data_IF_672143886129
#
_entry.id   IF_672143886129
#
_cell.length_a   1.000
_cell.length_b   1.000
_cell.length_c   1.000
_cell.angle_alpha   90.00
_cell.angle_beta   90.00
_cell.angle_gamma   90.00
#
_symmetry.space_group_name_H-M   'P 1'
#
loop_
_entity.id
_entity.type
_entity.pdbx_description
1 polymer ?
#
# COMPACT_ATOMS: atom_id res chain seq x y z
N UNK A 1 -22.35 14.74 8.97
CA UNK A 1 -21.18 14.83 8.45
C UNK A 1 -21.74 15.78 7.60
N UNK A 2 -20.48 16.38 6.57
CA UNK A 2 -20.80 17.63 6.17
C UNK A 2 -19.50 17.06 5.28
N UNK A 3 -20.10 17.02 3.55
CA UNK A 3 -19.16 17.08 3.27
C UNK A 3 -17.85 18.13 1.94
N UNK A 4 -17.21 17.83 1.23
CA UNK A 4 -16.22 19.10 1.04
C UNK A 4 -15.69 18.31 -0.35
N UNK A 5 -16.20 18.69 -1.76
CA UNK A 5 -15.73 17.95 -2.90
C UNK A 5 -15.17 19.13 -3.30
N UNK A 6 -13.72 19.19 -3.79
CA UNK A 6 -13.02 20.17 -4.87
C UNK A 6 -13.30 19.97 -6.53
N UNK A 7 -14.11 20.45 -7.40
CA UNK A 7 -14.61 20.00 -8.43
C UNK A 7 -13.73 21.25 -9.22
N UNK A 8 -12.46 20.72 -9.73
CA UNK A 8 -11.97 21.31 -10.65
C UNK A 8 -12.68 21.77 -12.15
N UNK A 9 -12.55 22.99 -13.13
CA UNK A 9 -13.11 23.13 -14.13
C UNK A 9 -12.20 22.08 -15.19
N UNK A 10 -13.07 22.04 -16.16
CA UNK A 10 -12.74 21.23 -17.36
C UNK A 10 -13.26 22.37 -18.25
N UNK A 11 -11.92 21.44 -19.14
CA UNK A 11 -12.13 22.35 -20.56
C UNK A 11 -13.19 21.19 -21.57
N UNK A 12 -14.04 22.25 -21.78
CA UNK A 12 -15.20 21.68 -22.50
C UNK A 12 -15.63 22.10 -24.12
N UNK A 13 -16.36 21.47 -24.57
CA UNK A 13 -16.72 22.48 -25.91
C UNK A 13 -18.06 22.45 -26.26
N UNK A 14 -18.63 23.54 -26.31
CA UNK A 14 -19.93 23.71 -27.05
C UNK A 14 -19.94 24.45 -28.16
N UNK A 15 -21.36 24.27 -28.93
CA UNK A 15 -21.27 24.66 -30.03
C UNK A 15 -21.86 25.83 -30.27
N UNK A 16 -21.49 27.40 -31.32
CA UNK A 16 -21.83 28.18 -31.34
C UNK A 16 -22.70 28.40 -32.82
N UNK A 17 -24.05 28.61 -32.75
CA UNK A 17 -25.20 28.67 -34.28
C UNK A 17 -24.80 30.57 -34.61
N UNK A 18 -24.28 30.55 -36.00
CA UNK A 18 -23.90 31.83 -36.62
C UNK A 18 -24.93 31.42 -37.79
N UNK A 19 -25.87 32.94 -38.02
CA UNK A 19 -26.27 32.63 -39.32
C UNK A 19 -25.75 33.81 -40.63
N UNK A 20 -25.27 33.42 -41.39
CA UNK A 20 -24.60 34.24 -42.22
C UNK A 20 -25.70 33.94 -43.82
N UNK A 21 -26.51 34.84 -43.60
CA UNK A 21 -28.12 34.71 -44.31
C UNK A 21 -28.69 33.72 -44.80
N UNK A 22 -28.71 32.53 -45.53
CA UNK A 22 -29.39 31.37 -45.57
C UNK A 22 -28.75 30.09 -45.30
N UNK A 23 -27.61 30.33 -44.89
CA UNK A 23 -26.00 29.43 -44.66
C UNK A 23 -26.40 29.29 -42.88
N UNK A 24 -25.95 28.06 -42.41
CA UNK A 24 -25.65 27.72 -40.56
C UNK A 24 -24.41 28.00 -40.32
N UNK A 25 -23.75 28.10 -40.12
CA UNK A 25 -22.21 27.93 -39.72
C UNK A 25 -22.50 27.85 -38.03
N UNK A 26 -21.72 26.17 -37.65
CA UNK A 26 -21.64 25.65 -36.63
C UNK A 26 -20.63 26.02 -35.81
N UNK A 27 -19.95 26.46 -35.18
CA UNK A 27 -18.67 26.31 -34.72
C UNK A 27 -18.27 25.84 -33.28
N UNK A 28 -17.45 25.07 -33.19
CA UNK A 28 -17.12 24.26 -31.57
C UNK A 28 -15.97 25.26 -31.60
N UNK A 29 -16.97 25.70 -29.75
CA UNK A 29 -15.85 26.35 -29.50
C UNK A 29 -15.54 26.17 -28.05
N UNK A 30 -14.32 25.65 -27.08
CA UNK A 30 -13.57 25.84 -25.97
C UNK A 30 -14.65 26.40 -24.89
N UNK A 31 -15.27 25.88 -23.85
CA UNK A 31 -15.73 25.91 -23.04
C UNK A 31 -14.66 25.71 -21.67
N UNK A 32 -14.69 27.12 -20.62
CA UNK A 32 -13.60 26.41 -19.43
C UNK A 32 -14.72 26.86 -18.22
N UNK A 33 -15.35 26.70 -17.79
CA UNK A 33 -16.51 26.99 -17.41
C UNK A 33 -17.58 25.57 -16.85
N UNK A 34 -17.05 24.83 -17.54
CA UNK A 34 -17.77 23.49 -17.31
C UNK A 34 -17.36 23.00 -15.91
N UNK A 35 -17.76 21.73 -14.85
CA UNK A 35 -17.71 21.13 -13.72
C UNK A 35 -17.26 19.70 -14.84
N UNK A 36 -16.46 18.78 -14.35
CA UNK A 36 -16.42 17.37 -14.17
C UNK A 36 -17.56 16.81 -14.87
N UNK A 37 -17.47 15.77 -15.75
CA UNK A 37 -18.46 15.36 -15.70
C UNK A 37 -18.63 14.11 -14.69
N UNK A 38 -19.90 13.23 -14.48
CA UNK A 38 -20.28 12.50 -13.20
C UNK A 38 -19.20 10.92 -13.62
N UNK A 39 -18.76 10.50 -14.35
CA UNK A 39 -17.99 9.72 -15.06
C UNK A 39 -16.24 10.34 -14.94
N UNK A 40 -15.91 11.46 -14.31
CA UNK A 40 -14.62 11.81 -13.64
C UNK A 40 -14.74 11.55 -12.75
N UNK A 41 -13.26 10.98 -12.12
CA UNK A 41 -13.89 10.52 -10.25
C UNK A 41 -12.67 11.42 -9.45
N UNK A 42 -13.92 11.91 -8.54
CA UNK A 42 -13.01 12.92 -7.77
C UNK A 42 -11.75 12.76 -7.30
N UNK A 43 -10.64 13.81 -7.43
CA UNK A 43 -9.30 13.51 -6.97
C UNK A 43 -9.21 13.90 -5.44
N UNK A 44 -10.16 15.06 -5.09
CA UNK A 44 -9.83 15.82 -3.67
C UNK A 44 -11.15 15.91 -3.02
N UNK A 45 -11.49 15.56 -1.84
CA UNK A 45 -12.49 15.59 -1.11
C UNK A 45 -12.42 15.48 0.11
N UNK A 46 -13.09 15.86 1.36
CA UNK A 46 -13.25 15.96 2.44
C UNK A 46 -14.85 15.67 3.41
N UNK A 47 -14.49 14.50 4.29
CA UNK A 47 -15.50 14.38 5.15
C UNK A 47 -15.84 14.52 6.67
N UNK A 48 -16.12 16.08 7.07
CA UNK A 48 -16.14 16.21 8.54
C UNK A 48 -17.15 15.74 9.36
N UNK A 49 -16.62 14.78 9.88
CA UNK A 49 -17.74 14.06 10.90
C UNK A 49 -18.62 15.28 11.59
N UNK A 50 -19.39 14.28 12.63
CA UNK A 50 -19.85 15.83 13.71
C UNK A 50 -19.10 15.39 14.68
N UNK A 51 -19.13 16.89 15.19
CA UNK A 51 -18.32 16.68 17.05
C UNK A 51 -18.77 15.44 17.95
N UNK A 52 -17.63 14.82 18.32
CA UNK A 52 -18.00 13.62 19.54
C UNK A 52 -16.99 13.27 20.10
N UNK A 53 -16.74 13.63 21.46
CA UNK A 53 -15.59 13.30 22.16
C UNK A 53 -15.00 12.17 22.32
N UNK A 54 -15.52 11.29 21.74
CA UNK A 54 -14.85 9.88 21.60
C UNK A 54 -14.34 9.38 19.99
N UNK A 55 -14.33 10.48 19.38
CA UNK A 55 -13.71 10.54 17.80
C UNK A 55 -12.39 10.11 17.91
N UNK A 56 -11.30 9.65 17.19
CA UNK A 56 -9.67 9.33 17.24
C UNK A 56 -9.23 10.44 15.73
N UNK A 57 -10.63 11.03 15.08
CA UNK A 57 -10.12 11.78 14.08
C UNK A 57 -11.58 12.50 13.56
N UNK A 58 -11.39 13.94 13.18
CA UNK A 58 -12.85 14.85 12.93
C UNK A 58 -12.59 14.34 11.35
N UNK A 59 -11.61 14.24 10.24
CA UNK A 59 -11.88 14.44 8.95
C UNK A 59 -11.36 12.80 8.39
N UNK A 60 -12.35 12.76 7.16
CA UNK A 60 -11.95 11.07 6.07
C UNK A 60 -11.50 12.68 5.16
N UNK A 61 -10.45 12.55 4.86
CA UNK A 61 -9.55 12.99 3.61
C UNK A 61 -9.40 12.32 2.65
N UNK A 62 -9.56 12.37 1.66
CA UNK A 62 -9.10 12.09 -0.39
C UNK A 62 -8.05 12.99 -0.63
N UNK A 63 -6.81 12.77 -1.34
CA UNK A 63 -6.25 14.03 -1.97
C UNK A 63 -5.26 12.97 -2.96
N UNK A 64 -6.14 13.11 -4.04
CA UNK A 64 -5.08 12.33 -5.32
C UNK A 64 -4.01 13.00 -5.71
N UNK A 65 -2.64 12.90 -5.28
CA UNK A 65 -2.14 14.23 -5.91
C UNK A 65 -1.15 13.07 -7.13
N UNK A 66 -0.75 13.68 -8.09
CA UNK A 66 0.06 13.25 -9.13
C UNK A 66 1.72 13.22 -8.46
N UNK A 67 2.30 12.16 -8.44
CA UNK A 67 3.70 12.13 -8.43
C UNK A 67 4.79 13.05 -8.74
N UNK A 68 4.73 13.67 -9.38
CA UNK A 68 5.83 15.30 -9.82
C UNK A 68 6.31 15.32 -8.91
N UNK A 69 7.39 15.19 -8.78
CA UNK A 69 8.57 15.62 -7.73
C UNK A 69 8.60 17.48 -7.96
N UNK A 70 8.29 18.24 -9.00
CA UNK A 70 8.10 19.57 -8.96
C UNK A 70 6.78 20.53 -8.26
N UNK A 71 6.12 19.61 -7.51
CA UNK A 71 4.67 20.70 -7.73
C UNK A 71 4.44 20.22 -5.74
N UNK A 72 5.52 20.58 -4.60
CA UNK A 72 5.73 20.09 -3.52
C UNK A 72 5.30 21.59 -2.52
N UNK A 73 5.01 22.33 -3.55
CA UNK A 73 3.44 23.72 -3.28
C UNK A 73 2.43 23.54 -3.00
N UNK A 74 1.94 22.54 -4.37
CA UNK A 74 0.21 22.87 -5.21
C UNK A 74 -0.10 21.11 -4.27
N UNK A 75 0.73 20.01 -4.15
CA UNK A 75 0.66 19.10 -3.70
C UNK A 75 -0.42 19.23 -1.67
N UNK A 76 0.64 20.02 -1.16
CA UNK A 76 0.36 20.20 0.06
C UNK A 76 -0.96 21.04 0.38
N UNK A 77 -1.49 21.98 0.01
CA UNK A 77 -2.58 22.64 -0.28
C UNK A 77 -3.89 22.43 0.50
N UNK A 78 -4.27 21.65 -0.06
CA UNK A 78 -5.77 21.17 0.19
C UNK A 78 -5.78 21.11 1.61
N UNK A 79 -4.92 19.77 2.23
CA UNK A 79 -4.54 19.49 3.69
C UNK A 79 -3.95 20.46 4.19
N UNK A 80 -3.15 20.62 3.88
CA UNK A 80 -2.49 21.24 5.19
C UNK A 80 -3.06 23.33 5.01
N UNK A 81 -3.44 23.82 4.23
CA UNK A 81 -3.77 25.39 4.01
C UNK A 81 -5.06 25.83 3.91
N UNK A 82 -5.38 24.18 3.23
CA UNK A 82 -7.25 24.53 3.10
C UNK A 82 -7.84 24.17 4.13
N UNK A 83 -7.67 22.75 4.34
CA UNK A 83 -8.55 21.88 5.98
C UNK A 83 -7.71 22.21 6.99
N UNK A 84 -6.82 22.62 6.80
CA UNK A 84 -5.95 23.20 8.15
C UNK A 84 -5.69 21.67 9.04
N UNK A 85 -5.51 20.70 8.28
CA UNK A 85 -6.20 19.63 9.14
C UNK A 85 -4.26 18.31 9.21
N UNK A 86 -4.48 17.23 10.12
CA UNK A 86 -2.69 16.64 9.65
C UNK A 86 -3.50 15.26 9.21
N UNK A 87 -2.63 14.93 8.72
CA UNK A 87 -2.73 13.41 8.61
C UNK A 87 -2.38 12.66 9.67
N UNK A 88 -3.37 11.30 10.67
CA UNK A 88 -3.11 10.91 11.46
C UNK A 88 -3.18 9.29 10.60
N UNK A 89 -1.87 8.67 10.98
CA UNK A 89 -2.21 7.11 10.12
C UNK A 89 -2.38 6.28 11.15
N UNK A 90 -3.64 5.31 10.32
CA UNK A 90 -4.54 4.21 10.81
C UNK A 90 -4.07 3.49 11.28
N UNK A 91 -4.08 2.10 11.92
CA UNK A 91 -3.85 1.01 11.76
C UNK A 91 -3.42 0.09 10.37
N UNK A 92 -4.13 0.38 9.56
CA UNK A 92 -3.92 -0.22 8.15
C UNK A 92 -2.69 0.11 7.47
N UNK A 93 -2.32 1.77 7.59
CA UNK A 93 -1.63 2.36 6.96
C UNK A 93 -0.38 1.97 7.55
N UNK A 94 0.14 2.18 8.85
CA UNK A 94 0.91 1.79 9.82
C UNK A 94 1.61 -0.35 9.16
N UNK A 95 0.36 -0.49 9.33
CA UNK A 95 0.43 -2.23 9.00
C UNK A 95 0.97 -2.32 7.51
N UNK A 96 0.78 -1.66 7.11
CA UNK A 96 0.88 -1.30 5.07
C UNK A 96 2.70 -1.00 5.24
N UNK A 97 2.64 -0.07 5.54
CA UNK A 97 4.05 0.77 5.99
C UNK A 97 5.35 -0.09 5.88
N UNK A 98 4.93 -0.58 7.28
CA UNK A 98 6.13 -1.58 7.89
C UNK A 98 5.77 -2.81 7.24
N UNK A 99 5.15 -3.49 6.64
CA UNK A 99 5.22 -4.86 5.84
C UNK A 99 5.71 -4.78 4.70
N UNK A 100 5.75 -3.08 4.12
CA UNK A 100 6.18 -2.48 2.47
C UNK A 100 7.84 -2.80 2.91
N UNK A 101 8.24 -1.82 4.05
CA UNK A 101 9.48 -1.44 4.52
C UNK A 101 10.40 -2.54 4.58
N UNK A 102 9.89 -3.25 5.42
CA UNK A 102 10.55 -4.81 5.80
C UNK A 102 11.00 -5.43 4.64
N UNK A 103 9.76 -6.24 3.36
CA UNK A 103 9.81 -6.47 2.82
C UNK A 103 11.43 -6.09 1.60
N UNK A 104 10.67 -4.63 1.67
CA UNK A 104 12.37 -3.85 0.66
C UNK A 104 13.80 -3.82 1.32
N UNK A 105 13.98 -3.89 2.52
CA UNK A 105 14.84 -3.99 3.18
C UNK A 105 15.45 -5.44 2.91
N UNK A 106 14.46 -6.43 3.41
CA UNK A 106 14.61 -7.90 3.14
C UNK A 106 15.73 -7.86 2.20
N UNK A 107 14.39 -7.66 0.79
CA UNK A 107 15.06 -7.93 -0.54
C UNK A 107 16.28 -7.39 -0.96
N UNK A 108 16.40 -6.15 -0.41
CA UNK A 108 17.83 -5.35 -0.44
C UNK A 108 19.31 -5.72 0.03
N UNK A 109 19.13 -6.69 1.34
CA UNK A 109 20.06 -6.80 2.05
C UNK A 109 19.91 -8.39 1.84
N UNK A 110 19.16 -9.72 1.54
CA UNK A 110 19.45 -10.49 1.20
C UNK A 110 19.10 -11.20 -0.34
N UNK A 111 19.32 -9.88 -1.07
CA UNK A 111 18.80 -10.75 -2.64
C UNK A 111 19.67 -11.86 -3.25
N UNK A 112 20.62 -12.06 -2.42
CA UNK A 112 21.33 -13.83 -2.88
C UNK A 112 21.28 -14.64 -1.96
N UNK A 113 20.52 -14.49 -0.72
CA UNK A 113 20.66 -15.14 0.61
C UNK A 113 18.92 -15.76 1.15
N UNK A 114 18.57 -16.61 -0.30
CA UNK A 114 17.06 -17.14 -0.17
C UNK A 114 16.48 -17.79 1.39
N UNK A 115 17.47 -18.20 2.17
CA UNK A 115 17.31 -18.98 3.46
C UNK A 115 17.26 -17.54 4.61
N UNK A 116 18.11 -16.32 4.58
CA UNK A 116 17.93 -15.91 5.26
C UNK A 116 16.91 -14.80 5.05
N UNK A 117 16.30 -14.41 4.09
CA UNK A 117 15.28 -14.07 3.50
C UNK A 117 14.06 -14.52 3.56
N UNK A 118 14.09 -15.68 3.81
CA UNK A 118 13.09 -16.69 3.94
C UNK A 118 12.79 -16.32 5.82
N UNK A 119 13.36 -16.37 6.53
CA UNK A 119 13.66 -16.62 7.92
C UNK A 119 13.47 -15.41 8.81
N UNK A 120 13.63 -13.92 8.11
CA UNK A 120 12.65 -12.50 8.07
C UNK A 120 11.59 -12.84 7.80
N UNK A 121 10.80 -13.56 6.72
CA UNK A 121 9.59 -13.04 6.14
C UNK A 121 8.90 -14.23 7.03
N UNK A 122 8.76 -15.69 7.25
CA UNK A 122 8.39 -15.67 8.40
C UNK A 122 8.23 -15.57 9.54
N UNK A 123 9.22 -14.94 10.02
CA UNK A 123 9.62 -14.54 11.62
C UNK A 123 8.52 -13.31 11.58
N UNK A 124 8.39 -12.14 10.31
CA UNK A 124 7.20 -11.18 10.39
C UNK A 124 6.18 -11.96 10.23
N UNK A 125 5.43 -12.44 9.33
CA UNK A 125 4.19 -13.33 9.32
C UNK A 125 4.02 -13.53 10.42
N UNK A 126 4.74 -15.02 11.33
CA UNK A 126 4.40 -15.03 12.52
C UNK A 126 3.84 -13.77 13.53
N UNK A 127 4.73 -12.81 13.59
CA UNK A 127 4.55 -12.23 14.61
C UNK A 127 2.88 -10.92 14.22
N UNK A 128 3.19 -10.51 12.82
CA UNK A 128 1.56 -9.99 12.86
C UNK A 128 0.84 -11.10 12.67
N UNK A 129 0.82 -11.99 13.08
CA UNK A 129 -0.87 -13.08 12.94
C UNK A 129 -0.78 -13.19 14.48
N UNK A 130 0.28 -13.11 15.38
CA UNK A 130 -0.09 -13.61 16.80
C UNK A 130 -0.20 -12.27 17.56
N UNK A 131 0.22 -10.89 17.09
CA UNK A 131 0.10 -9.68 18.12
C UNK A 131 -0.70 -8.88 17.53
N UNK A 132 -1.43 -7.92 18.71
CA UNK A 132 -2.00 -6.72 18.16
C UNK A 132 -1.51 -5.46 17.85
N UNK A 133 -0.32 -5.37 18.49
CA UNK A 133 0.45 -4.09 18.54
C UNK A 133 2.13 -4.70 18.49
N UNK A 134 2.77 -4.29 17.53
CA UNK A 134 4.29 -4.72 17.45
C UNK A 134 5.16 -3.70 17.76
N UNK A 135 5.99 -4.10 18.54
CA UNK A 135 7.32 -3.12 18.86
C UNK A 135 8.61 -3.57 17.90
N UNK A 136 8.69 -2.77 17.08
CA UNK A 136 10.07 -2.78 15.96
C UNK A 136 11.31 -2.99 16.55
N UNK A 137 11.70 -2.64 17.57
CA UNK A 137 12.99 -2.81 18.36
C UNK A 137 12.95 -4.66 18.60
N UNK A 138 11.71 -4.84 19.14
CA UNK A 138 11.19 -6.30 19.58
C UNK A 138 11.49 -7.36 18.84
N UNK A 139 10.53 -7.04 17.63
CA UNK A 139 10.65 -8.07 16.16
C UNK A 139 12.06 -8.10 15.39
N UNK A 140 13.08 -6.42 15.84
CA UNK A 140 13.76 -6.63 15.12
C UNK A 140 15.24 -7.93 15.94
N UNK A 141 14.78 -7.67 17.06
CA UNK A 141 15.54 -8.38 18.79
C UNK A 141 15.45 -9.85 17.98
N UNK A 142 14.48 -10.51 17.82
CA UNK A 142 13.45 -11.47 17.22
C UNK A 142 14.05 -12.10 16.24
N UNK A 143 14.63 -11.26 15.32
CA UNK A 143 15.14 -11.62 13.34
C UNK A 143 16.58 -11.82 13.42
N UNK A 144 16.72 -10.94 14.29
CA UNK A 144 18.65 -10.75 14.15
C UNK A 144 19.24 -11.37 14.98
N UNK A 145 18.32 -11.43 16.67
CA UNK A 145 19.67 -12.26 17.43
C UNK A 145 20.13 -11.08 18.10
N UNK A 146 21.79 -11.52 18.15
CA UNK A 146 23.25 -10.97 18.81
C UNK A 146 23.98 -10.13 17.28
N UNK A 147 23.10 -9.90 16.48
CA UNK A 147 23.64 -9.47 15.30
C UNK A 147 23.50 -7.34 15.19
N UNK A 148 24.14 -7.06 16.15
CA UNK A 148 23.75 -5.99 15.87
C UNK A 148 23.94 -4.90 14.79
N UNK A 149 24.63 -4.90 14.03
CA UNK A 149 24.84 -4.22 12.72
C UNK A 149 23.27 -4.56 12.23
N UNK A 150 23.11 -5.63 11.73
CA UNK A 150 21.32 -5.47 11.13
C UNK A 150 20.47 -5.19 11.46
N UNK A 151 20.35 -5.47 12.97
CA UNK A 151 19.32 -4.58 13.66
C UNK A 151 19.15 -2.96 13.40
N UNK A 152 20.40 -2.90 13.94
CA UNK A 152 20.53 -0.96 13.62
C UNK A 152 20.19 -0.64 12.02
N UNK A 153 20.89 -1.43 11.07
CA UNK A 153 20.65 -1.14 9.47
C UNK A 153 18.94 -1.37 9.09
N UNK A 154 17.84 -2.30 9.91
CA UNK A 154 16.46 -2.96 9.93
C UNK A 154 15.86 -1.52 10.12
N UNK A 155 16.18 -1.08 11.81
CA UNK A 155 15.12 -0.47 12.52
C UNK A 155 15.76 1.48 12.05
N UNK A 156 17.39 1.61 11.38
CA UNK A 156 17.13 2.73 10.63
C UNK A 156 16.89 3.01 9.33
N UNK A 157 16.29 1.53 8.35
CA UNK A 157 15.79 1.99 7.32
C UNK A 157 14.23 2.00 7.57
N UNK A 158 13.89 0.84 8.38
CA UNK A 158 12.13 0.95 8.47
C UNK A 158 11.88 2.23 8.95
N UNK A 159 12.33 3.11 10.23
CA UNK A 159 12.08 3.89 10.75
C UNK A 159 12.41 5.34 9.37
N UNK A 160 13.14 5.42 8.58
CA UNK A 160 13.57 6.57 8.02
C UNK A 160 11.94 6.16 6.87
N UNK A 161 11.71 4.93 6.59
CA UNK A 161 10.78 5.09 5.34
C UNK A 161 8.84 5.21 6.14
N UNK A 162 9.10 6.26 7.83
CA UNK A 162 8.52 6.34 8.08
C UNK A 162 7.42 5.82 9.21
N UNK A 163 7.59 4.64 9.96
CA UNK A 163 7.27 3.58 10.06
C UNK A 163 7.76 3.96 11.57
N UNK A 164 6.30 3.91 12.74
CA UNK A 164 6.93 4.34 14.36
C UNK A 164 6.91 2.70 15.02
N UNK A 165 7.95 3.27 15.89
CA UNK A 165 8.59 1.97 16.48
C UNK A 165 7.28 1.18 17.14
N UNK A 166 6.07 1.68 17.57
CA UNK A 166 4.86 0.67 17.88
C UNK A 166 3.84 0.99 16.66
N UNK A 167 3.70 -0.30 16.52
CA UNK A 167 2.70 -0.07 15.01
C UNK A 167 1.30 -0.62 15.68
N UNK A 168 0.41 -0.32 15.56
CA UNK A 168 -1.09 -1.12 15.68
C UNK A 168 -1.36 -1.35 14.66
N UNK A 169 -2.29 -3.11 14.83
CA UNK A 169 -2.12 -3.85 13.04
C UNK A 169 -3.99 -3.95 13.28
N UNK A 170 -4.56 -3.17 11.90
CA UNK A 170 -4.85 -3.86 11.45
C UNK A 170 -5.25 -5.58 11.22
N UNK A 171 -5.94 -6.18 11.82
CA UNK A 171 -6.14 -7.37 11.57
C UNK A 171 -6.72 -7.64 10.33
N UNK A 172 -8.12 -7.54 10.06
CA UNK A 172 -8.85 -7.06 8.73
C UNK A 172 -7.91 -7.44 7.53
N UNK A 173 -6.89 -6.60 7.64
CA UNK A 173 -6.17 -6.83 6.13
C UNK A 173 -4.81 -8.01 6.60
N UNK A 174 -4.25 -7.80 7.19
CA UNK A 174 -3.35 -8.80 7.90
C UNK A 174 -4.08 -10.23 6.72
N UNK A 175 -5.52 -10.65 7.33
CA UNK A 175 -5.76 -11.94 7.21
C UNK A 175 -6.13 -11.88 5.73
N UNK A 176 -6.60 -10.78 4.96
CA UNK A 176 -7.06 -10.78 3.41
C UNK A 176 -5.86 -10.45 2.79
N UNK A 177 -4.68 -10.51 3.18
CA UNK A 177 -3.56 -10.22 2.90
C UNK A 177 -2.25 -11.39 2.46
N UNK A 178 -2.52 -12.43 3.69
CA UNK A 178 -2.44 -13.99 4.14
C UNK A 178 -2.72 -14.72 3.51
N UNK A 179 -4.05 -14.87 3.36
CA UNK A 179 -5.34 -15.61 2.80
C UNK A 179 -4.85 -16.57 1.70
N UNK A 180 -3.99 -15.67 0.28
CA UNK A 180 -3.22 -16.46 -0.88
C UNK A 180 -2.17 -15.37 -0.87
N UNK A 181 -0.78 -16.56 -0.68
CA UNK A 181 0.64 -16.05 -1.03
C UNK A 181 1.13 -16.43 -2.37
N UNK A 182 1.86 -15.16 -3.05
CA UNK A 182 2.11 -15.24 -4.12
C UNK A 182 3.07 -15.26 -4.49
N UNK A 183 4.48 -16.25 -4.34
CA UNK A 183 5.92 -16.62 -4.50
C UNK A 183 6.26 -15.83 -5.77
N UNK A 184 7.79 -15.33 -6.33
CA UNK A 184 7.86 -14.93 -7.82
C UNK A 184 9.33 -15.28 -7.30
N UNK A 185 9.59 -16.77 -7.92
CA UNK A 185 10.68 -17.46 -7.82
C UNK A 185 12.14 -16.94 -8.66
N UNK A 186 12.92 -16.38 -8.48
CA UNK A 186 14.04 -16.15 -9.88
C UNK A 186 13.13 -15.61 -11.31
N UNK A 187 12.45 -14.66 -10.83
CA UNK A 187 11.70 -14.32 -12.02
C UNK A 187 11.11 -15.11 -13.33
N UNK A 188 11.14 -16.41 -13.08
CA UNK A 188 10.64 -17.46 -14.11
C UNK A 188 9.73 -18.31 -13.37
N UNK A 189 9.40 -18.46 -12.35
CA UNK A 189 8.23 -18.86 -11.66
C UNK A 189 7.28 -17.79 -11.18
N UNK A 190 6.04 -17.96 -11.60
CA UNK A 190 5.22 -17.41 -10.78
C UNK A 190 4.10 -18.39 -9.89
N UNK A 191 4.45 -18.79 -7.92
CA UNK A 191 3.58 -19.75 -7.49
C UNK A 191 2.65 -19.09 -6.60
N UNK A 192 1.33 -19.40 -6.74
CA UNK A 192 -0.16 -19.02 -6.17
C UNK A 192 -0.36 -20.36 -5.07
N UNK A 193 -0.40 -20.35 -4.30
CA UNK A 193 -0.63 -21.11 -3.20
C UNK A 193 -1.57 -20.48 -1.76
N UNK A 194 -2.57 -20.91 -1.35
CA UNK A 194 -3.23 -20.53 -0.35
C UNK A 194 -2.88 -20.79 1.03
N UNK A 195 -3.30 -19.90 2.42
CA UNK A 195 -2.36 -19.98 3.35
C UNK A 195 -2.39 -21.66 4.09
N UNK A 196 -3.43 -22.53 3.45
CA UNK A 196 -4.01 -23.47 4.09
C UNK A 196 -2.80 -24.79 3.82
N UNK A 197 -2.53 -24.53 2.45
CA UNK A 197 -1.61 -25.45 2.04
C UNK A 197 -0.42 -25.02 2.10
N UNK A 198 0.19 -23.55 2.19
CA UNK A 198 1.78 -23.27 2.98
C UNK A 198 2.06 -23.80 4.07
N UNK A 199 0.97 -23.43 4.79
CA UNK A 199 0.97 -23.68 6.43
C UNK A 199 1.08 -25.04 6.50
N UNK A 200 0.63 -26.03 5.73
CA UNK A 200 1.31 -27.25 5.47
C UNK A 200 2.19 -28.24 5.62
N UNK A 201 2.54 -29.06 6.08
CA UNK A 201 4.69 -29.56 5.54
C UNK A 201 4.15 -31.18 4.84
N UNK A 202 2.64 -31.52 5.07
CA UNK A 202 2.36 -32.78 4.15
C UNK A 202 2.32 -31.60 2.51
N UNK A 203 1.88 -30.51 2.21
CA UNK A 203 1.73 -30.06 1.04
C UNK A 203 2.66 -29.09 0.53
N UNK A 204 3.12 -28.37 1.31
CA UNK A 204 4.34 -27.29 0.75
C UNK A 204 5.47 -27.14 2.10
N UNK A 205 6.81 -27.56 1.60
CA UNK A 205 7.85 -27.17 2.13
C UNK A 205 8.62 -26.69 1.61
N UNK A 206 9.63 -25.38 2.48
CA UNK A 206 11.06 -25.13 2.32
C UNK A 206 11.49 -25.60 2.68
N UNK A 207 13.03 -26.43 1.95
CA UNK A 207 14.17 -26.66 2.61
C UNK A 207 15.30 -25.79 2.19
N UNK A 208 16.01 -25.52 3.12
CA UNK A 208 17.48 -24.80 3.41
C UNK A 208 18.38 -25.71 3.29
N UNK A 209 19.36 -25.17 2.38
CA UNK A 209 20.92 -26.57 1.71
C UNK A 209 21.78 -25.73 2.55
N UNK A 210 22.01 -24.64 3.51
CA UNK A 210 22.62 -24.46 4.03
C UNK A 210 23.72 -23.42 3.51
N UNK A 211 23.88 -23.18 2.11
CA UNK A 211 24.48 -22.16 0.83
C UNK A 211 24.28 -20.81 0.68
N UNK A 212 22.82 -20.93 1.40
CA UNK A 212 22.08 -19.63 1.24
C UNK A 212 21.14 -19.73 0.10
N UNK A 213 20.79 -21.18 -0.54
CA UNK A 213 19.52 -21.37 -1.23
C UNK A 213 18.47 -21.92 -0.09
N UNK A 214 17.42 -22.44 -0.92
CA UNK A 214 16.49 -22.91 -0.88
C UNK A 214 15.49 -23.50 -1.35
N UNK A 215 15.20 -25.11 -1.51
CA UNK A 215 14.27 -25.50 -2.21
C UNK A 215 12.71 -25.49 -1.87
N UNK A 216 11.69 -25.24 -2.97
CA UNK A 216 10.21 -25.52 -2.40
C UNK A 216 9.92 -26.75 -3.03
N UNK A 217 9.46 -27.49 -2.31
CA UNK A 217 8.80 -28.71 -2.32
C UNK A 217 6.97 -28.76 -2.01
N UNK A 218 6.25 -29.37 -3.28
CA UNK A 218 5.07 -29.17 -3.11
C UNK A 218 5.17 -30.74 -3.81
N UNK A 219 3.84 -30.90 -2.15
CA UNK A 219 3.44 -32.75 -1.83
C UNK A 219 1.98 -32.65 -2.12
N UNK A 220 2.17 -34.73 -1.87
CA UNK A 220 0.93 -34.34 -2.37
C UNK A 220 -0.27 -34.13 -3.44
N UNK A 221 0.83 -33.98 -4.87
CA UNK A 221 -0.07 -33.75 -5.76
C UNK A 221 -0.74 -34.80 -6.37
N UNK A 222 -2.03 -34.85 -6.30
CA UNK A 222 -3.31 -35.73 -7.35
C UNK A 222 -3.65 -35.24 -8.51
N UNK A 223 -3.42 -34.51 -8.80
CA UNK A 223 -3.72 -33.80 -10.06
C UNK A 223 -3.26 -32.37 -10.58
N UNK A 224 -2.83 -32.13 -11.85
CA UNK A 224 -2.63 -31.07 -12.30
C UNK A 224 -2.03 -30.83 -13.40
N UNK A 225 -2.85 -29.73 -13.61
CA UNK A 225 -3.51 -29.28 -15.63
C UNK A 225 -2.47 -28.03 -15.92
N UNK A 226 -1.93 -28.40 -17.23
CA UNK A 226 -1.31 -27.08 -18.28
C UNK A 226 -2.77 -26.38 -18.39
N UNK A 227 -1.94 -24.92 -18.36
CA UNK A 227 -2.86 -24.26 -18.94
C UNK A 227 -2.71 -23.44 -20.00
#
# INVERSE_FOLDING_TARGET
>A
MIGIIKMDYVKNYTHSINFNGEKIDIDIIPDHTGLPASSQKIQKCAFIKFIDPEQEYDLLVMDKQKKNKEEEYGSNYFINKFLGCKIVENERDMTKNFVRAAEEWTRTNFNENADKAEKVRSSIKKKLKQEENLNLHEVTDHIFGEDKEKKASFVDYVSSEGVQDNIILDRDWIEKKFKRIRLKIDKDIDLYINEQAYDDINRFQIHRNGDGTIDIVIKGVVNYIEK
#
